data_IF_186821941716
#
_entry.id   IF_186821941716
#
_cell.length_a   1.000
_cell.length_b   1.000
_cell.length_c   1.000
_cell.angle_alpha   90.00
_cell.angle_beta   90.00
_cell.angle_gamma   90.00
#
_symmetry.space_group_name_H-M   'P 1'
#
loop_
_entity.id
_entity.type
_entity.pdbx_description
1 polymer ?
#
# COMPACT_ATOMS: atom_id res chain seq x y z
N UNK A 1 -5.17 5.42 -12.02
CA UNK A 1 -6.03 5.24 -11.43
C UNK A 1 -6.12 3.95 -10.23
N UNK A 2 -6.52 3.99 -9.10
CA UNK A 2 -6.33 3.03 -8.31
C UNK A 2 -7.89 2.12 -8.72
N UNK A 3 -8.15 0.95 -8.43
CA UNK A 3 -9.62 -0.07 -8.17
C UNK A 3 -9.55 -0.85 -6.99
N UNK A 4 -10.37 -1.47 -6.49
CA UNK A 4 -10.69 -2.12 -4.94
C UNK A 4 -10.12 -3.18 -5.62
N UNK A 5 -9.04 -3.58 -4.50
CA UNK A 5 -8.33 -4.47 -4.78
C UNK A 5 -6.93 -4.31 -5.11
N UNK A 6 -6.37 -2.81 -5.93
CA UNK A 6 -5.26 -2.99 -6.15
C UNK A 6 -4.11 -2.93 -5.34
N UNK A 7 -3.15 -3.67 -5.61
CA UNK A 7 -2.08 -3.24 -4.49
C UNK A 7 -1.22 -1.96 -5.15
N UNK A 8 -1.26 -1.09 -4.30
CA UNK A 8 -0.05 -0.15 -4.32
C UNK A 8 1.23 -0.17 -3.67
N UNK A 9 1.98 0.74 -3.52
CA UNK A 9 2.93 0.74 -3.15
C UNK A 9 3.41 2.27 -2.65
N UNK A 10 3.72 2.91 -1.35
CA UNK A 10 3.88 4.40 -1.07
C UNK A 10 5.39 4.99 -1.62
N UNK A 11 5.10 5.91 -2.78
CA UNK A 11 5.94 7.05 -3.21
C UNK A 11 6.90 6.90 -2.12
N UNK A 12 7.97 7.45 -2.24
CA UNK A 12 9.21 7.68 -1.52
C UNK A 12 8.75 8.66 -0.70
N UNK A 13 8.86 9.05 0.54
CA UNK A 13 8.89 10.55 0.81
C UNK A 13 7.20 11.08 0.57
N UNK A 14 6.56 10.10 0.45
CA UNK A 14 4.93 10.49 0.35
C UNK A 14 4.19 11.04 1.60
N UNK A 15 5.42 11.14 2.75
CA UNK A 15 4.75 11.81 3.74
C UNK A 15 3.65 11.57 4.75
N UNK A 16 3.07 10.08 4.79
CA UNK A 16 2.55 9.38 5.82
C UNK A 16 3.54 8.71 6.57
N UNK A 17 2.81 8.40 7.64
CA UNK A 17 3.03 8.04 8.73
C UNK A 17 3.24 6.26 9.20
N UNK A 18 2.35 6.26 8.66
CA UNK A 18 1.90 4.49 8.60
C UNK A 18 1.58 4.06 7.01
N UNK A 19 1.38 4.53 5.88
CA UNK A 19 1.72 4.47 4.56
C UNK A 19 2.82 4.98 3.93
N UNK A 20 3.67 5.16 4.50
CA UNK A 20 5.08 5.49 4.39
C UNK A 20 5.79 5.09 2.91
N UNK A 21 6.49 5.73 2.03
CA UNK A 21 7.64 5.11 1.04
C UNK A 21 7.97 3.63 1.71
N UNK A 22 7.67 2.80 0.20
CA UNK A 22 7.86 1.39 0.54
C UNK A 22 6.83 0.53 1.38
N UNK A 23 5.90 1.22 1.81
CA UNK A 23 4.88 0.28 2.23
C UNK A 23 4.06 -0.23 1.37
N UNK A 24 3.54 -1.42 1.54
CA UNK A 24 2.39 -2.03 -0.02
C UNK A 24 1.05 -2.00 0.89
N UNK A 25 -0.28 -1.27 0.06
CA UNK A 25 -1.16 -1.39 0.33
C UNK A 25 -1.96 -1.83 -0.51
N UNK A 26 -3.67 -1.98 -0.12
CA UNK A 26 -4.23 -2.19 -0.92
C UNK A 26 -5.87 -1.46 -0.59
N UNK A 27 -6.05 -1.39 -1.93
CA UNK A 27 -7.24 -0.33 -1.97
C UNK A 27 -8.66 -0.98 -1.49
N UNK A 28 -9.02 -0.28 -0.12
CA UNK A 28 -10.60 -1.30 0.03
C UNK A 28 -11.70 -0.43 -0.08
N UNK A 29 -11.51 1.12 -0.08
CA UNK A 29 -12.18 2.26 -0.55
C UNK A 29 -12.04 3.11 -1.60
N UNK A 30 -12.74 3.93 -2.25
CA UNK A 30 -12.96 5.19 -3.27
C UNK A 30 -13.98 5.95 -2.74
N UNK A 31 -13.29 6.97 -2.62
CA UNK A 31 -14.19 8.64 -2.56
C UNK A 31 -13.96 9.26 -3.99
N UNK A 32 -13.74 8.70 -4.98
CA UNK A 32 -12.79 9.24 -6.19
C UNK A 32 -11.66 8.70 -6.83
N UNK A 33 -11.51 9.73 -7.75
CA UNK A 33 -10.11 9.22 -8.20
C UNK A 33 -8.90 9.37 -7.48
N UNK A 34 -8.65 10.62 -6.78
CA UNK A 34 -7.54 11.02 -5.94
C UNK A 34 -7.72 10.76 -4.72
N UNK A 35 -8.75 10.37 -4.13
CA UNK A 35 -9.09 9.84 -2.18
C UNK A 35 -9.44 8.41 -2.48
N UNK A 36 -8.51 7.85 -1.27
CA UNK A 36 -8.93 6.36 -1.31
C UNK A 36 -8.41 5.68 0.14
N UNK A 37 -9.10 4.75 0.47
CA UNK A 37 -8.83 4.37 1.81
C UNK A 37 -7.97 2.66 1.81
N UNK A 38 -6.94 2.39 2.30
CA UNK A 38 -5.80 1.04 2.29
C UNK A 38 -5.70 1.26 3.60
N UNK A 39 -5.65 -0.50 3.54
CA UNK A 39 -4.82 -1.21 4.55
C UNK A 39 -3.59 -1.34 3.92
N UNK A 40 -2.65 -1.73 5.30
CA UNK A 40 -0.75 -2.24 4.84
C UNK A 40 -1.12 -3.65 5.16
N UNK A 41 -0.19 -3.67 3.69
CA UNK A 41 0.20 -5.29 3.65
C UNK A 41 1.49 -5.84 3.64
N UNK A 42 2.37 -5.06 3.57
CA UNK A 42 3.78 -4.96 3.63
C UNK A 42 4.71 -4.06 3.87
N UNK A 43 5.43 -4.19 4.97
CA UNK A 43 6.32 -2.75 4.57
C UNK A 43 7.58 -3.17 5.00
N UNK A 44 8.95 -1.90 4.33
CA UNK A 44 10.00 -2.44 4.76
C UNK A 44 10.55 -1.61 5.86
N UNK A 45 9.64 -0.63 6.28
CA UNK A 45 9.46 -0.13 7.68
C UNK A 45 9.23 -1.05 8.83
N UNK A 46 10.14 -1.48 9.33
CA UNK A 46 9.93 -2.50 11.16
C UNK A 46 8.57 -2.34 11.77
N UNK A 47 8.77 -1.14 12.18
CA UNK A 47 7.58 -1.04 13.00
C UNK A 47 5.92 -0.89 12.05
N UNK A 48 5.72 -0.36 11.10
CA UNK A 48 4.95 -0.96 10.30
C UNK A 48 4.45 -2.32 9.87
N UNK A 49 5.16 -3.04 9.32
CA UNK A 49 5.45 -4.17 9.55
C UNK A 49 4.73 -4.74 10.40
N UNK A 50 5.44 -4.87 11.88
CA UNK A 50 4.96 -5.69 13.41
C UNK A 50 3.97 -4.77 13.56
N UNK A 51 3.47 -3.65 13.25
CA UNK A 51 2.13 -3.11 13.97
C UNK A 51 0.83 -3.49 12.80
N UNK A 52 1.05 -2.48 11.79
CA UNK A 52 -0.26 -2.53 11.02
C UNK A 52 0.02 -3.50 9.66
N UNK A 53 0.92 -4.29 9.59
CA UNK A 53 1.11 -5.33 8.23
C UNK A 53 0.43 -6.80 8.53
N UNK A 54 0.58 -6.67 10.03
CA UNK A 54 0.98 -8.18 10.54
C UNK A 54 -0.59 -8.51 10.76
N UNK A 55 -1.55 -7.40 11.38
CA UNK A 55 -2.88 -7.93 11.46
C UNK A 55 -3.59 -8.21 10.44
N UNK A 56 -4.57 -9.21 11.40
CA UNK A 56 -5.86 -9.50 10.17
C UNK A 56 -6.25 -8.42 9.59
N UNK A 57 -6.46 -9.32 8.09
CA UNK A 57 -7.21 -8.05 7.26
C UNK A 57 -8.32 -7.15 7.94
N UNK A 58 -9.14 -8.04 8.73
CA UNK A 58 -10.44 -7.44 9.46
C UNK A 58 -10.22 -6.62 10.50
N UNK A 59 -9.30 -6.87 10.92
CA UNK A 59 -8.72 -5.53 12.12
C UNK A 59 -8.00 -4.37 11.54
N UNK A 60 -7.24 -4.27 10.21
CA UNK A 60 -6.69 -3.30 9.80
C UNK A 60 -7.31 -2.24 10.18
N UNK A 61 -6.64 -1.26 10.42
CA UNK A 61 -7.02 0.08 10.15
C UNK A 61 -7.01 0.60 8.54
N UNK A 62 -8.34 1.33 8.32
CA UNK A 62 -8.49 1.73 6.65
C UNK A 62 -7.58 3.05 7.14
N UNK A 63 -7.06 3.51 6.17
CA UNK A 63 -5.67 4.64 5.99
C UNK A 63 -6.45 5.46 4.92
N UNK A 64 -7.04 7.27 5.09
CA UNK A 64 -7.44 7.72 3.66
C UNK A 64 -6.28 8.08 3.31
N UNK A 65 -5.95 8.27 2.49
CA UNK A 65 -4.31 8.78 1.16
C UNK A 65 -4.73 9.19 0.32
N UNK A 66 -4.41 10.13 -0.51
CA UNK A 66 -4.10 11.14 -1.43
C UNK A 66 -3.53 9.39 -2.80
N UNK A 67 -4.45 9.22 -3.61
CA UNK A 67 -3.61 8.44 -4.30
C UNK A 67 -2.16 8.83 -5.34
N UNK A 68 -2.18 10.29 -5.62
CA UNK A 68 -1.56 10.57 -6.21
C UNK A 68 0.18 10.48 -5.30
N UNK A 69 -0.09 9.78 -4.07
CA UNK A 69 1.13 9.81 -3.29
C UNK A 69 1.73 8.20 -3.18
N UNK A 70 0.98 7.34 -4.20
CA UNK A 70 1.35 5.83 -4.38
C UNK A 70 1.58 5.60 -5.92
N UNK A 71 2.01 4.82 -5.81
CA UNK A 71 1.86 3.72 -7.53
C UNK A 71 1.45 2.55 -7.44
N UNK A 72 1.39 1.90 -8.92
CA UNK A 72 0.86 0.35 -8.72
C UNK A 72 1.88 -0.41 -8.38
N UNK A 73 1.88 -1.58 -7.40
CA UNK A 73 2.96 -2.30 -7.27
C UNK A 73 2.72 -3.49 -7.86
N UNK A 74 4.29 -3.90 -8.64
CA UNK A 74 3.94 -4.42 -9.52
C UNK A 74 5.55 -5.90 -8.41
N UNK A 75 4.58 -6.49 -8.13
CA UNK A 75 5.55 -7.59 -7.40
C UNK A 75 5.95 -8.01 -9.11
N UNK A 76 6.84 -8.71 -8.16
CA UNK A 76 7.89 -9.03 -9.19
C UNK A 76 7.74 -9.91 -10.23
N UNK A 77 7.15 -9.20 -11.25
CA UNK A 77 7.28 -10.19 -12.14
C UNK A 77 8.15 -9.79 -12.78
N UNK A 78 8.62 -9.89 -11.73
CA UNK A 78 9.73 -9.68 -11.66
C UNK A 78 10.34 -10.41 -11.37
N UNK A 79 10.25 -10.67 -11.76
CA UNK A 79 10.45 -11.20 -11.13
C UNK A 79 10.94 -12.13 -11.40
N UNK A 80 10.42 -12.53 -11.51
CA UNK A 80 10.27 -13.20 -12.43
C UNK A 80 11.11 -13.83 -12.88
N UNK A 81 10.96 -13.27 -13.30
CA UNK A 81 11.53 -13.45 -14.34
C UNK A 81 12.73 -13.55 -14.95
N UNK A 82 12.89 -13.24 -14.39
CA UNK A 82 13.69 -13.22 -14.87
C UNK A 82 14.82 -13.03 -14.52
N UNK A 83 14.40 -13.36 -13.93
CA UNK A 83 15.29 -13.63 -13.92
C UNK A 83 15.93 -14.87 -13.41
N UNK A 84 15.74 -15.36 -14.04
CA UNK A 84 15.77 -16.20 -14.06
C UNK A 84 16.22 -16.37 -14.16
#
# INVERSE_FOLDING_TARGET
MFNLGDLIIGKPDNGYSYTCGGTICKVVKKWGENYIGVICVKSDNPFIQRTECSLPEDEKMVFEVWSSRFEFFKSGKKNNKTWI
#
